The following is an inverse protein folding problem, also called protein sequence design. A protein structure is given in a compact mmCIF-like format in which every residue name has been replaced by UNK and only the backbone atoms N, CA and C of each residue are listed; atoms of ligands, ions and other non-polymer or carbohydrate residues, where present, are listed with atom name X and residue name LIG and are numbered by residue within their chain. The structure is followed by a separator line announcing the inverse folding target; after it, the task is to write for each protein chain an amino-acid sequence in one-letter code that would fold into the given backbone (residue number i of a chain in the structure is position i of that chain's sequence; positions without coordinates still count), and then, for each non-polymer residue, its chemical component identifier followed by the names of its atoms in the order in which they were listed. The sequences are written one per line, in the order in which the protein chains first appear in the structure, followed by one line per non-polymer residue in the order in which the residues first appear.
data_IF_479693728052
#
_entry.id   IF_479693728052
#
_cell.length_a   1.000
_cell.length_b   1.000
_cell.length_c   1.000
_cell.angle_alpha   90.00
_cell.angle_beta   90.00
_cell.angle_gamma   90.00
#
_symmetry.space_group_name_H-M   'P 1'
#
loop_
_entity.id
_entity.type
_entity.pdbx_description
1 polymer ?
#
# COMPACT_ATOMS: atom_id res chain seq x y z
N UNK A 1 2.80 28.96 -23.33
CA UNK A 1 3.07 29.84 -21.96
C UNK A 1 4.18 28.89 -21.48
N UNK A 2 4.90 28.85 -21.14
CA UNK A 2 5.88 27.65 -20.07
C UNK A 2 5.39 28.06 -18.72
N UNK A 3 5.06 26.70 -18.49
CA UNK A 3 4.81 26.88 -16.89
C UNK A 3 5.98 26.54 -16.37
N UNK A 4 6.61 27.77 -15.28
CA UNK A 4 7.46 27.36 -14.61
C UNK A 4 7.12 26.02 -13.43
N UNK A 5 8.34 25.21 -13.66
CA UNK A 5 8.57 23.70 -12.70
C UNK A 5 9.21 24.27 -11.39
N UNK A 6 8.42 23.59 -10.19
CA UNK A 6 9.14 23.58 -9.16
C UNK A 6 10.31 23.24 -8.59
N UNK A 7 10.61 23.36 -8.06
CA UNK A 7 11.93 22.64 -7.37
C UNK A 7 11.60 21.20 -6.91
N UNK A 8 12.24 19.82 -7.47
CA UNK A 8 11.65 18.88 -6.35
C UNK A 8 12.55 18.52 -5.36
N UNK A 9 12.32 18.29 -4.32
CA UNK A 9 12.42 17.24 -2.94
C UNK A 9 11.93 16.21 -2.55
N UNK A 10 12.60 15.15 -2.15
CA UNK A 10 11.69 14.54 -1.32
C UNK A 10 11.49 14.65 0.09
N UNK A 11 10.84 16.00 0.23
CA UNK A 11 10.08 15.92 1.38
C UNK A 11 8.79 15.15 1.91
N UNK A 12 8.74 15.18 2.71
CA UNK A 12 7.45 14.07 3.34
C UNK A 12 5.82 14.15 2.75
N UNK A 13 5.89 15.52 2.75
CA UNK A 13 4.30 15.52 1.71
C UNK A 13 5.04 15.04 -0.14
N UNK A 14 5.89 15.28 -1.04
CA UNK A 14 6.25 14.35 -1.40
C UNK A 14 6.24 12.92 -1.55
N UNK A 15 7.01 12.50 -0.61
CA UNK A 15 6.91 11.05 -0.37
C UNK A 15 5.78 10.42 -0.25
N UNK A 16 4.73 10.96 0.41
CA UNK A 16 3.11 10.51 0.84
C UNK A 16 2.71 10.66 -0.35
N UNK A 17 2.79 11.75 -1.39
CA UNK A 17 1.81 11.58 -2.84
C UNK A 17 2.57 9.82 -3.50
N UNK A 18 4.04 9.90 -3.43
CA UNK A 18 4.24 8.72 -4.11
C UNK A 18 3.94 7.67 -3.90
N UNK A 19 4.24 7.57 -2.27
CA UNK A 19 3.31 6.22 -2.09
C UNK A 19 2.02 5.89 -2.15
N UNK A 20 0.99 6.63 -2.17
CA UNK A 20 -0.22 6.98 -2.56
C UNK A 20 -0.52 6.76 -3.83
N UNK A 21 0.21 7.29 -4.70
CA UNK A 21 0.28 6.48 -6.00
C UNK A 21 0.44 5.21 -6.17
N UNK A 22 1.74 4.65 -5.33
CA UNK A 22 1.83 3.08 -5.38
C UNK A 22 0.98 2.74 -5.01
N UNK A 23 0.62 2.87 -4.05
CA UNK A 23 -0.41 1.84 -3.55
C UNK A 23 -1.98 1.87 -4.61
N UNK A 24 -2.21 2.84 -5.54
CA UNK A 24 -3.06 3.00 -6.49
C UNK A 24 -3.12 2.29 -7.38
N UNK A 25 -1.84 2.02 -8.05
CA UNK A 25 -1.38 1.53 -8.97
C UNK A 25 -0.85 -0.24 -8.41
N UNK A 26 -0.68 -0.82 -7.36
CA UNK A 26 -0.66 -2.25 -7.14
C UNK A 26 -1.96 -2.67 -6.84
N UNK A 27 -2.75 -2.92 -7.85
CA UNK A 27 -4.07 -3.25 -7.77
C UNK A 27 -4.41 -4.40 -7.06
N UNK A 28 -3.64 -5.32 -7.34
CA UNK A 28 -3.34 -6.84 -6.61
C UNK A 28 -3.15 -6.56 -5.42
N UNK A 29 -2.36 -5.65 -4.75
CA UNK A 29 -1.96 -5.03 -3.19
C UNK A 29 -1.20 -6.42 -2.70
N UNK A 30 -0.31 -6.49 -3.46
CA UNK A 30 1.08 -7.78 -2.95
C UNK A 30 2.39 -6.78 -3.32
N UNK A 31 2.18 -5.64 -3.37
CA UNK A 31 3.72 -4.86 -2.30
C UNK A 31 4.28 -4.49 -4.02
N UNK A 32 4.17 -4.79 -4.96
CA UNK A 32 5.18 -4.60 -6.59
C UNK A 32 4.08 -4.04 -7.24
N UNK A 33 5.03 -3.12 -8.13
CA UNK A 33 4.38 -3.22 -9.49
C UNK A 33 4.60 -3.79 -10.91
N UNK A 34 4.56 -4.43 -11.47
CA UNK A 34 4.84 -5.23 -12.84
C UNK A 34 4.42 -4.30 -13.93
N UNK A 35 5.24 -4.83 -15.28
CA UNK A 35 4.89 -4.00 -16.56
C UNK A 35 3.13 -4.14 -16.92
N UNK A 36 1.95 -5.46 -16.53
CA UNK A 36 0.80 -5.93 -16.39
C UNK A 36 0.29 -5.11 -15.35
N UNK A 37 0.69 -4.20 -14.42
CA UNK A 37 -0.47 -2.76 -13.69
C UNK A 37 -0.34 -1.61 -14.89
N UNK A 38 0.45 -1.33 -15.64
CA UNK A 38 0.70 -0.18 -16.72
C UNK A 38 -0.67 -0.70 -17.89
N UNK A 39 -0.15 -2.12 -18.27
CA UNK A 39 -0.75 -2.71 -19.65
C UNK A 39 -2.39 -2.12 -18.92
N UNK A 40 -2.70 -2.50 -17.86
CA UNK A 40 -3.88 -2.57 -17.62
C UNK A 40 -4.67 -1.03 -17.46
N UNK A 41 -3.72 0.09 -17.63
CA UNK A 41 -4.30 1.50 -18.07
C UNK A 41 -4.69 1.78 -19.19
N UNK A 42 -3.77 0.96 -19.89
CA UNK A 42 -3.61 1.43 -21.99
C UNK A 42 -5.17 0.41 -22.20
N UNK A 43 -5.08 -0.75 -21.34
CA UNK A 43 -6.28 -1.86 -21.70
C UNK A 43 -7.91 -1.04 -21.65
N UNK A 44 -7.74 -0.70 -19.93
CA UNK A 44 -9.02 0.11 -19.88
C UNK A 44 -9.48 1.39 -20.55
N UNK A 45 -8.71 1.97 -21.21
CA UNK A 45 -9.02 3.62 -22.15
C UNK A 45 -9.32 3.04 -23.14
N UNK A 46 -8.44 1.82 -23.79
CA UNK A 46 -9.15 1.24 -24.96
C UNK A 46 -10.90 0.90 -24.88
N UNK A 47 -10.83 0.00 -24.01
CA UNK A 47 -12.39 -0.60 -23.80
C UNK A 47 -13.42 0.55 -23.50
N UNK A 48 -12.82 1.43 -23.12
CA UNK A 48 -13.93 2.68 -23.17
C UNK A 48 -14.35 3.57 -24.53
N UNK A 49 -12.93 3.35 -25.29
CA UNK A 49 -13.38 4.11 -26.37
C UNK A 49 -12.45 3.29 -27.49
N UNK A 50 -13.54 2.01 -28.17
CA UNK A 50 -12.97 1.04 -28.86
C UNK A 50 -12.68 2.13 -30.60
N UNK A 51 -12.95 2.92 -31.14
CA UNK A 51 -13.29 3.73 -31.71
C UNK A 51 -12.06 4.83 -31.82
N UNK A 52 -11.05 4.71 -30.44
CA UNK A 52 -10.02 5.78 -30.75
C UNK A 52 -9.28 5.76 -31.88
N UNK A 53 -8.65 7.03 -32.48
CA UNK A 53 -8.00 7.08 -33.74
C UNK A 53 -6.35 6.77 -33.37
N UNK A 54 -6.15 5.84 -34.33
CA UNK A 54 -4.41 4.96 -34.15
C UNK A 54 -3.67 5.85 -33.44
N UNK A 55 -3.64 7.09 -33.89
CA UNK A 55 -2.39 8.34 -33.54
C UNK A 55 -2.65 8.30 -31.90
N UNK A 56 -3.80 8.15 -31.47
CA UNK A 56 -4.15 9.00 -30.13
C UNK A 56 -3.57 7.47 -29.28
N UNK A 57 -4.02 6.70 -29.47
CA UNK A 57 -3.76 5.01 -29.50
C UNK A 57 -2.24 4.74 -29.14
N UNK A 58 -1.09 5.17 -29.69
CA UNK A 58 0.42 5.23 -30.34
C UNK A 58 0.55 6.19 -29.48
N UNK A 59 0.20 7.43 -28.81
CA UNK A 59 0.45 8.41 -28.08
C UNK A 59 0.67 8.17 -26.48
N UNK A 60 -1.05 7.22 -26.43
CA UNK A 60 -1.09 7.01 -24.95
C UNK A 60 -0.19 5.30 -24.64
N UNK A 61 -0.01 4.48 -25.79
CA UNK A 61 1.24 3.30 -25.12
C UNK A 61 2.44 3.62 -25.61
N UNK A 62 2.86 5.08 -26.19
CA UNK A 62 4.06 5.53 -26.27
C UNK A 62 4.75 5.73 -24.92
N UNK A 63 3.74 6.54 -24.10
CA UNK A 63 4.05 7.21 -23.13
C UNK A 63 4.05 6.38 -21.63
N UNK A 64 3.21 5.15 -21.65
CA UNK A 64 3.10 4.36 -20.37
C UNK A 64 4.49 3.43 -20.98
N UNK A 65 5.12 3.00 -21.84
CA UNK A 65 6.22 2.48 -22.60
C UNK A 65 7.41 3.32 -21.91
N UNK A 66 7.20 4.72 -22.37
CA UNK A 66 8.65 5.91 -21.32
C UNK A 66 8.81 5.90 -19.71
N UNK A 67 7.06 5.91 -19.47
CA UNK A 67 6.46 5.90 -18.07
C UNK A 67 7.83 4.45 -17.49
N UNK A 68 7.18 3.61 -17.84
CA UNK A 68 8.05 2.47 -17.43
C UNK A 68 9.48 1.96 -17.62
N UNK A 69 10.22 2.13 -18.39
CA UNK A 69 11.62 1.78 -19.17
C UNK A 69 12.25 2.91 -18.76
N UNK A 70 11.97 4.19 -19.16
CA UNK A 70 12.62 5.76 -18.81
C UNK A 70 12.24 6.59 -17.77
N UNK A 71 11.35 6.12 -16.94
CA UNK A 71 11.21 6.86 -15.41
C UNK A 71 11.31 5.45 -14.25
N UNK A 72 10.42 4.80 -14.28
CA UNK A 72 10.28 4.14 -12.64
C UNK A 72 11.44 2.77 -12.92
N UNK A 73 12.05 2.02 -14.32
CA UNK A 73 12.96 1.02 -13.96
C UNK A 73 14.19 1.17 -14.64
N UNK A 74 14.64 2.26 -14.47
CA UNK A 74 15.96 2.81 -14.68
C UNK A 74 17.14 2.25 -14.38
N UNK A 75 16.96 1.52 -12.95
CA UNK A 75 17.96 0.99 -12.37
C UNK A 75 18.71 -0.31 -12.86
N UNK A 76 17.91 -1.15 -13.97
CA UNK A 76 18.13 -2.22 -14.90
C UNK A 76 18.08 -2.27 -16.09
N UNK A 77 19.03 -2.93 -16.89
CA UNK A 77 18.87 -2.91 -18.18
C UNK A 77 17.10 -3.27 -19.20
N UNK A 78 17.09 -2.45 -19.81
CA UNK A 78 16.00 -2.33 -20.63
C UNK A 78 15.37 -3.85 -21.21
N UNK A 79 16.06 -4.25 -21.41
CA UNK A 79 15.40 -6.02 -21.86
C UNK A 79 15.45 -6.71 -20.92
N UNK A 80 15.84 -6.66 -19.41
CA UNK A 80 15.08 -7.51 -18.31
C UNK A 80 13.83 -6.48 -17.65
N UNK A 81 13.78 -5.29 -18.06
CA UNK A 81 12.63 -4.27 -16.87
C UNK A 81 11.45 -5.23 -17.48
N UNK A 82 10.88 -5.88 -18.41
CA UNK A 82 9.46 -6.47 -18.61
C UNK A 82 9.35 -7.63 -17.22
N UNK A 83 10.17 -7.97 -16.37
CA UNK A 83 10.10 -8.79 -16.10
C UNK A 83 10.59 -8.49 -14.15
N UNK A 84 10.54 -6.97 -14.13
CA UNK A 84 11.20 -6.46 -12.46
C UNK A 84 9.49 -6.41 -11.70
N UNK A 85 9.61 -6.81 -10.86
CA UNK A 85 8.79 -6.86 -9.55
C UNK A 85 9.44 -5.41 -9.13
N UNK A 86 8.62 -4.27 -8.96
CA UNK A 86 9.27 -3.35 -8.73
C UNK A 86 8.30 -2.80 -7.12
N UNK A 87 9.22 -2.91 -6.29
CA UNK A 87 8.59 -2.26 -5.07
C UNK A 87 8.19 -0.91 -4.73
N UNK A 88 7.92 -0.41 -3.64
CA UNK A 88 7.41 1.19 -3.14
C UNK A 88 8.50 2.07 -3.47
N UNK A 89 9.72 1.16 -2.53
CA UNK A 89 10.55 2.17 -1.74
C UNK A 89 11.91 2.52 -3.50
N UNK A 90 11.97 1.25 -4.23
CA UNK A 90 12.51 1.66 -5.36
C UNK A 90 11.57 1.96 -6.15
N UNK A 91 10.42 2.44 -6.63
CA UNK A 91 9.28 3.17 -7.14
C UNK A 91 9.88 4.54 -6.76
N UNK A 92 9.57 4.71 -5.60
CA UNK A 92 10.17 6.64 -5.09
C UNK A 92 11.48 6.75 -5.48
N UNK A 93 12.40 6.25 -5.38
CA UNK A 93 13.68 6.33 -5.89
C UNK A 93 13.98 6.27 -7.09
N UNK A 94 13.27 5.81 -8.00
CA UNK A 94 14.08 5.89 -9.29
C UNK A 94 12.81 6.75 -9.79
N UNK A 95 11.48 7.30 -9.11
CA UNK A 95 10.39 8.89 -9.57
C UNK A 95 11.25 9.70 -9.57
N UNK A 96 12.16 9.96 -8.17
CA UNK A 96 12.96 11.03 -7.66
C UNK A 96 14.29 11.38 -8.75
N UNK A 97 14.65 10.24 -8.75
CA UNK A 97 15.72 10.31 -9.75
C UNK A 97 15.74 11.05 -10.79
N UNK A 98 14.78 10.30 -11.77
CA UNK A 98 14.34 10.71 -12.56
C UNK A 98 13.73 11.98 -13.09
N UNK A 99 13.00 12.64 -12.14
CA UNK A 99 12.85 13.75 -11.49
C UNK A 99 13.27 15.21 -11.61
N UNK A 100 14.93 14.63 -11.35
CA UNK A 100 16.03 15.06 -10.79
C UNK A 100 16.97 15.16 -12.34
N UNK A 101 16.58 14.59 -12.75
CA UNK A 101 17.14 14.10 -14.09
C UNK A 101 16.62 14.85 -15.40
N UNK A 102 17.12 14.96 -16.50
CA UNK A 102 16.52 15.14 -17.68
C UNK A 102 15.00 15.20 -18.07
N UNK A 103 14.13 14.48 -17.25
CA UNK A 103 12.68 13.98 -17.23
C UNK A 103 12.08 15.13 -16.79
N UNK A 104 12.69 15.76 -15.79
CA UNK A 104 12.23 17.08 -15.46
C UNK A 104 11.43 17.96 -16.40
N UNK A 105 13.03 18.42 -17.40
CA UNK A 105 12.46 19.13 -17.95
C UNK A 105 11.28 18.67 -19.10
N UNK A 106 11.83 17.09 -19.38
CA UNK A 106 10.90 16.61 -20.58
C UNK A 106 9.27 16.49 -20.12
N UNK A 107 8.88 16.16 -18.70
CA UNK A 107 7.75 16.16 -18.03
C UNK A 107 6.79 16.59 -18.97
N UNK A 108 6.35 18.09 -19.31
CA UNK A 108 5.22 17.93 -20.09
C UNK A 108 4.95 16.93 -21.55
N UNK A 109 6.00 17.00 -22.57
CA UNK A 109 6.34 16.62 -23.76
C UNK A 109 6.18 15.30 -23.42
N UNK A 110 7.00 14.36 -22.78
CA UNK A 110 7.39 13.15 -22.99
C UNK A 110 6.04 12.30 -22.16
N UNK A 111 5.71 13.01 -21.26
CA UNK A 111 4.39 12.37 -20.29
C UNK A 111 2.92 13.09 -20.42
N UNK A 112 2.62 14.76 -20.32
CA UNK A 112 1.53 14.74 -19.92
C UNK A 112 1.08 15.50 -21.37
N UNK A 113 2.04 15.37 -22.40
CA UNK A 113 1.38 16.50 -23.52
C UNK A 113 0.27 14.59 -24.40
N UNK A 114 1.25 13.78 -24.64
CA UNK A 114 0.79 12.73 -25.08
C UNK A 114 -0.71 11.72 -24.20
N UNK A 115 -0.47 12.20 -23.00
CA UNK A 115 -1.62 11.55 -22.20
C UNK A 115 -2.84 12.79 -22.10
N UNK A 116 -2.77 14.03 -22.30
CA UNK A 116 -3.54 14.60 -22.91
C UNK A 116 -3.93 14.69 -24.39
N UNK A 117 -2.99 14.50 -25.33
CA UNK A 117 -3.37 14.29 -27.01
C UNK A 117 -3.95 12.78 -26.61
N UNK A 118 -3.91 11.65 -25.99
CA UNK A 118 -4.55 10.41 -26.37
C UNK A 118 -6.08 10.50 -25.93
N UNK A 119 -6.42 11.55 -25.04
CA UNK A 119 -7.41 11.84 -24.16
C UNK A 119 -8.69 12.77 -25.01
N UNK A 120 -7.99 13.58 -25.63
CA UNK A 120 -9.15 15.13 -26.21
C UNK A 120 -9.36 13.86 -27.42
N UNK A 121 -10.76 13.53 -27.41
CA UNK A 121 -11.47 12.89 -28.36
C UNK A 121 -11.84 13.66 -29.63
N UNK A 122 -12.46 14.53 -29.67
CA UNK A 122 -13.13 15.71 -30.65
C UNK A 122 -11.92 16.42 -30.94
N UNK A 123 -10.34 16.48 -30.89
CA UNK A 123 -9.37 17.33 -31.38
C UNK A 123 -9.61 19.19 -30.61
N UNK A 124 -10.59 19.50 -29.80
CA UNK A 124 -10.70 20.46 -29.70
C UNK A 124 -9.20 21.46 -28.88
N UNK A 125 -8.59 20.80 -28.26
CA UNK A 125 -7.16 21.26 -27.35
C UNK A 125 -8.02 21.24 -25.78
N UNK A 126 -9.42 20.63 -25.27
CA UNK A 126 -9.32 20.78 -24.08
C UNK A 126 -10.22 19.02 -23.73
N UNK A 127 -10.40 18.87 -22.81
CA UNK A 127 -10.85 17.53 -22.09
C UNK A 127 -12.15 18.08 -21.77
N UNK A 128 -13.08 17.33 -21.75
CA UNK A 128 -14.33 16.59 -21.14
C UNK A 128 -14.45 15.95 -19.87
N UNK A 129 -15.37 16.12 -18.85
CA UNK A 129 -15.17 15.74 -17.64
C UNK A 129 -15.52 14.00 -18.04
N UNK A 130 -16.02 13.36 -19.27
CA UNK A 130 -15.68 11.82 -19.32
C UNK A 130 -14.51 11.37 -19.53
N UNK A 131 -13.81 12.11 -20.83
CA UNK A 131 -12.10 11.42 -20.68
C UNK A 131 -11.92 12.02 -19.81
N UNK A 132 -11.34 13.06 -18.95
CA UNK A 132 -10.48 13.06 -17.91
C UNK A 132 -10.74 11.98 -16.77
N UNK A 133 -12.05 12.01 -16.67
CA UNK A 133 -12.29 10.58 -15.80
C UNK A 133 -12.37 9.58 -16.31
N UNK A 134 -11.80 9.34 -17.55
CA UNK A 134 -11.70 7.80 -18.11
C UNK A 134 -10.11 7.82 -17.96
N UNK A 135 -9.41 8.50 -18.04
CA UNK A 135 -8.13 8.94 -17.78
C UNK A 135 -7.98 8.51 -16.46
N UNK A 136 -8.48 9.58 -15.22
CA UNK A 136 -7.84 9.26 -14.00
C UNK A 136 -8.31 7.84 -13.71
N UNK A 137 -9.60 6.53 -14.33
CA UNK A 137 -9.66 5.78 -13.26
C UNK A 137 -8.98 5.08 -14.25
N UNK A 138 -8.44 5.05 -15.10
CA UNK A 138 -7.63 4.29 -15.60
C UNK A 138 -6.32 4.29 -14.84
N UNK A 139 -6.00 4.78 -14.15
CA UNK A 139 -5.09 5.59 -13.59
C UNK A 139 -5.05 5.17 -11.93
N UNK A 140 -6.34 4.62 -11.59
CA UNK A 140 -6.61 4.36 -10.26
C UNK A 140 -7.06 5.18 -9.65
N UNK A 141 -7.33 6.47 -9.61
CA UNK A 141 -7.61 7.32 -9.46
C UNK A 141 -8.93 7.21 -8.50
N UNK A 142 -9.67 8.25 -7.44
CA UNK A 142 -10.59 7.88 -7.10
C UNK A 142 -12.28 8.86 -7.41
N UNK A 143 -13.20 8.32 -7.99
CA UNK A 143 -14.12 8.87 -9.01
C UNK A 143 -14.38 10.73 -8.12
N UNK A 144 -14.35 10.37 -6.95
CA UNK A 144 -15.21 11.93 -6.04
C UNK A 144 -14.08 12.52 -6.58
N UNK A 145 -13.16 12.08 -6.41
CA UNK A 145 -12.08 13.37 -5.77
C UNK A 145 -11.61 13.57 -7.74
N UNK A 146 -11.64 12.81 -8.64
CA UNK A 146 -11.62 13.24 -10.27
C UNK A 146 -12.73 14.30 -10.69
N UNK A 147 -14.06 14.25 -10.04
CA UNK A 147 -15.46 15.21 -10.24
C UNK A 147 -14.69 16.30 -9.16
N UNK A 148 -14.43 16.23 -8.17
CA UNK A 148 -13.66 17.72 -7.41
C UNK A 148 -12.96 18.09 -8.41
N UNK A 149 -11.61 17.85 -8.52
CA UNK A 149 -10.29 18.45 -9.31
C UNK A 149 -10.17 18.63 -10.87
N UNK A 150 -11.39 17.98 -11.59
CA UNK A 150 -12.22 18.46 -12.88
C UNK A 150 -12.73 19.64 -12.41
N UNK A 151 -14.14 19.63 -11.66
CA UNK A 151 -14.22 21.12 -11.30
C UNK A 151 -13.75 22.36 -10.88
N UNK A 152 -12.51 21.96 -9.99
CA UNK A 152 -11.38 22.98 -9.93
C UNK A 152 -10.55 23.62 -11.14
N UNK A 153 -10.70 22.58 -12.01
CA UNK A 153 -9.72 22.91 -13.12
C UNK A 153 -10.04 23.18 -14.39
N UNK A 154 -11.46 23.58 -14.10
CA UNK A 154 -12.20 23.49 -16.11
C UNK A 154 -12.84 24.75 -15.94
N UNK A 155 -12.87 25.32 -17.18
CA UNK A 155 -13.50 26.66 -17.87
C UNK A 155 -14.60 25.85 -18.74
N UNK A 156 -15.70 26.71 -18.18
CA UNK A 156 -17.09 26.26 -19.40
C UNK A 156 -17.25 24.72 -19.38
N UNK A 157 -16.80 23.82 -18.04
CA UNK A 157 -16.97 22.35 -18.12
C UNK A 157 -16.20 21.59 -19.38
N UNK A 158 -14.84 22.21 -19.89
CA UNK A 158 -13.85 21.40 -20.62
C UNK A 158 -12.68 21.88 -19.66
N UNK A 159 -11.49 21.42 -19.08
CA UNK A 159 -10.12 21.22 -18.83
C UNK A 159 -8.96 21.73 -19.93
N UNK A 160 -8.71 22.90 -20.33
CA UNK A 160 -7.52 23.02 -21.13
C UNK A 160 -6.39 22.67 -20.91
N UNK A 161 -5.32 22.10 -21.95
CA UNK A 161 -3.96 21.49 -21.40
C UNK A 161 -3.12 22.32 -20.61
N UNK A 162 -3.38 23.65 -20.66
CA UNK A 162 -2.68 24.39 -19.69
C UNK A 162 -3.05 24.20 -17.84
N UNK A 163 -4.40 23.69 -17.76
CA UNK A 163 -4.95 23.24 -16.50
C UNK A 163 -4.49 22.04 -16.06
N UNK A 164 -4.68 20.82 -17.27
CA UNK A 164 -4.25 20.07 -17.04
C UNK A 164 -2.77 19.60 -16.65
N UNK A 165 -1.79 20.76 -17.56
CA UNK A 165 -0.02 20.57 -17.51
C UNK A 165 0.15 20.70 -15.41
N UNK A 166 -0.93 21.96 -15.24
CA UNK A 166 -0.44 22.48 -13.64
C UNK A 166 -0.96 21.83 -12.41
N UNK A 167 -2.20 21.05 -13.14
CA UNK A 167 -2.42 19.74 -11.96
C UNK A 167 -1.68 19.09 -11.44
N UNK A 168 -0.98 18.48 -13.01
CA UNK A 168 -0.19 16.64 -12.74
C UNK A 168 1.44 17.87 -12.03
N UNK A 169 1.95 18.87 -12.50
CA UNK A 169 3.14 19.37 -12.08
C UNK A 169 2.87 19.56 -10.70
N UNK A 170 1.37 20.33 -10.20
CA UNK A 170 1.17 20.39 -8.10
C UNK A 170 1.40 19.48 -7.95
N UNK A 171 1.02 17.93 -8.73
CA UNK A 171 0.85 16.73 -7.40
C UNK A 171 2.43 15.70 -7.93
N UNK A 172 3.19 16.16 -9.02
CA UNK A 172 4.27 15.55 -8.41
C UNK A 172 5.87 16.55 -8.36
N UNK A 173 5.67 17.76 -8.71
CA UNK A 173 6.62 18.56 -8.03
C UNK A 173 6.45 19.50 -7.25
N UNK A 174 5.26 19.62 -6.44
CA UNK A 174 4.96 20.38 -5.69
C UNK A 174 5.35 20.24 -4.24
N UNK A 175 5.52 20.45 -3.44
CA UNK A 175 5.35 20.35 -1.88
C UNK A 175 4.46 20.87 -1.01
N UNK A 176 3.68 21.76 -1.22
CA UNK A 176 2.25 22.68 -0.47
C UNK A 176 1.27 21.53 -0.20
N UNK A 177 1.19 20.96 1.18
CA UNK A 177 0.75 20.30 2.14
C UNK A 177 -1.08 21.17 1.98
N UNK A 178 -1.38 22.06 1.46
CA UNK A 178 -2.62 22.68 0.93
C UNK A 178 -2.97 22.47 0.20
N UNK A 179 -2.45 22.60 -0.82
CA UNK A 179 -2.68 22.01 -1.98
C UNK A 179 -4.09 20.88 -2.54
N UNK A 180 -4.81 21.87 -2.75
CA UNK A 180 -5.93 20.60 -3.39
C UNK A 180 -5.56 19.40 -4.35
N UNK A 181 -4.77 19.73 -4.94
CA UNK A 181 -4.11 19.15 -5.91
C UNK A 181 -3.45 17.56 -5.74
N UNK A 182 -3.17 17.79 -3.79
CA UNK A 182 -2.67 16.83 -3.33
C UNK A 182 -3.12 15.23 -3.58
N UNK A 183 -4.84 15.46 -3.89
CA UNK A 183 -5.96 14.08 -3.59
C UNK A 183 -6.17 13.60 -4.71
N UNK A 184 -4.78 13.96 -6.01
CA UNK A 184 -4.78 13.22 -7.30
C UNK A 184 -5.13 11.93 -7.48
N UNK A 185 -4.76 10.73 -6.47
CA UNK A 185 -4.67 9.86 -6.42
C UNK A 185 -5.77 9.28 -4.73
N UNK A 186 -6.24 10.19 -4.25
CA UNK A 186 -7.24 10.36 -3.12
C UNK A 186 -6.22 10.48 -1.71
N UNK A 187 -6.60 10.31 -0.86
CA UNK A 187 -6.00 10.63 0.65
C UNK A 187 -4.74 10.45 0.63
N UNK A 188 -3.70 11.22 1.38
CA UNK A 188 -2.11 10.46 1.52
C UNK A 188 -2.16 10.03 2.21
N UNK A 189 -1.50 8.95 1.97
CA UNK A 189 -1.39 7.50 3.11
C UNK A 189 0.12 8.43 4.23
N UNK A 190 -0.46 7.96 6.01
CA UNK A 190 0.18 8.43 6.77
C UNK A 190 1.13 7.55 7.03
N UNK A 191 0.80 6.33 7.22
CA UNK A 191 1.52 5.72 8.11
C UNK A 191 3.05 5.26 7.76
N UNK A 192 3.83 5.24 8.49
CA UNK A 192 5.62 5.35 8.15
C UNK A 192 5.67 3.88 7.78
N UNK A 193 6.64 3.90 6.67
CA UNK A 193 7.42 2.69 6.06
C UNK A 193 8.61 2.06 7.11
N UNK A 194 9.39 0.72 6.40
CA UNK A 194 10.16 0.35 7.52
C UNK A 194 11.62 1.20 7.31
N UNK A 195 11.78 1.93 5.98
CA UNK A 195 12.55 2.45 5.65
C UNK A 195 12.53 4.14 7.01
N UNK A 196 11.52 4.32 7.25
CA UNK A 196 11.44 5.36 7.88
C UNK A 196 11.71 5.19 9.28
N UNK A 197 11.77 4.20 9.60
CA UNK A 197 12.53 3.42 10.98
C UNK A 197 14.46 2.60 10.87
N UNK A 198 14.95 3.38 11.97
CA UNK A 198 16.02 2.90 11.71
C UNK A 198 16.26 1.38 12.12
N UNK A 199 17.61 0.49 11.89
CA UNK A 199 17.84 -0.32 12.38
C UNK A 199 17.45 -0.54 14.19
N UNK A 200 16.79 -1.43 14.23
CA UNK A 200 16.03 -2.14 15.82
C UNK A 200 17.17 -3.17 16.71
N UNK A 201 17.53 -2.07 18.06
CA UNK A 201 18.33 -3.69 18.57
C UNK A 201 17.67 -4.32 18.85
N UNK A 202 16.25 -4.52 18.73
CA UNK A 202 15.28 -5.43 19.69
C UNK A 202 15.98 -6.54 20.54
N UNK A 203 15.57 -4.78 21.72
CA UNK A 203 16.10 -5.62 23.07
C UNK A 203 14.73 -5.65 23.62
N UNK A 204 14.47 -6.21 25.26
CA UNK A 204 13.41 -6.74 26.14
C UNK A 204 12.28 -5.82 25.69
N UNK A 205 11.66 -4.87 25.14
CA UNK A 205 10.57 -4.38 24.97
C UNK A 205 9.96 -5.02 23.61
N UNK A 206 11.15 -5.21 22.63
CA UNK A 206 10.65 -5.15 21.09
C UNK A 206 11.14 -7.20 21.21
N UNK A 207 11.42 -8.00 22.18
CA UNK A 207 11.27 -9.01 22.60
C UNK A 207 10.04 -9.41 23.40
N UNK A 208 9.54 -8.76 24.14
CA UNK A 208 8.63 -8.90 24.77
C UNK A 208 7.24 -8.93 23.67
N UNK A 209 7.42 -8.49 22.56
CA UNK A 209 6.40 -8.20 22.15
C UNK A 209 6.07 -9.82 21.00
N UNK A 210 7.32 -9.30 20.36
CA UNK A 210 7.08 -10.99 19.44
C UNK A 210 6.65 -12.17 20.13
N UNK A 211 7.69 -11.91 21.22
CA UNK A 211 6.70 -13.37 22.07
C UNK A 211 5.30 -12.98 22.36
N UNK A 212 4.58 -12.17 22.35
CA UNK A 212 3.49 -12.00 22.46
C UNK A 212 2.57 -12.33 21.58
N UNK A 213 3.27 -12.11 20.37
CA UNK A 213 2.46 -11.90 18.89
C UNK A 213 2.77 -13.96 18.72
N UNK A 214 3.66 -14.05 19.33
CA UNK A 214 3.79 -16.00 19.00
C UNK A 214 2.46 -16.54 19.67
N UNK A 215 2.67 -16.41 21.21
CA UNK A 215 1.65 -16.57 22.23
C UNK A 215 0.38 -16.41 21.87
N UNK A 216 -0.29 -15.48 20.94
CA UNK A 216 -1.38 -14.89 20.20
C UNK A 216 -1.60 -16.05 19.04
N UNK A 217 -0.66 -16.56 18.47
CA UNK A 217 -0.89 -17.41 17.43
C UNK A 217 -0.84 -18.55 17.59
N UNK A 218 -0.12 -18.95 18.65
CA UNK A 218 -0.20 -20.94 19.60
C UNK A 218 -1.65 -20.74 19.98
N UNK A 219 -2.54 -20.34 19.37
CA UNK A 219 -4.01 -20.70 20.07
C UNK A 219 -4.44 -22.04 20.60
N UNK A 220 -3.80 -23.37 20.11
CA UNK A 220 -3.68 -24.72 20.86
C UNK A 220 -2.76 -24.55 21.95
N UNK A 221 -1.92 -23.56 22.71
CA UNK A 221 -1.07 -23.67 23.52
C UNK A 221 0.44 -24.53 23.53
N UNK A 222 0.40 -25.46 22.38
CA UNK A 222 1.04 -26.53 22.13
C UNK A 222 2.98 -26.33 22.10
N UNK A 223 3.05 -25.24 22.44
CA UNK A 223 4.71 -24.20 21.79
C UNK A 223 4.93 -24.44 20.85
N UNK A 224 4.57 -25.11 19.63
CA UNK A 224 5.11 -25.12 18.43
C UNK A 224 3.83 -24.19 17.78
N UNK A 225 4.30 -23.24 16.80
CA UNK A 225 2.99 -22.99 15.97
C UNK A 225 3.50 -23.63 14.45
N UNK A 226 2.13 -24.16 13.95
CA UNK A 226 1.66 -24.49 12.53
C UNK A 226 1.03 -23.98 11.95
N UNK A 227 0.75 -23.95 10.51
CA UNK A 227 -0.39 -23.73 9.29
C UNK A 227 -1.43 -23.93 10.20
N UNK A 228 -1.79 -24.90 10.64
CA UNK A 228 -3.22 -25.52 11.75
C UNK A 228 -3.55 -24.60 12.63
N UNK A 229 -2.50 -23.50 13.13
CA UNK A 229 -2.81 -22.45 14.21
C UNK A 229 -3.48 -21.21 13.02
N UNK A 230 -2.74 -20.81 12.12
CA UNK A 230 -3.63 -19.89 11.42
C UNK A 230 -4.85 -20.21 10.55
N UNK A 231 -4.89 -21.38 10.16
CA UNK A 231 -6.15 -21.83 9.57
C UNK A 231 -7.22 -22.08 10.68
N UNK A 232 -7.15 -22.12 11.65
CA UNK A 232 -7.96 -22.01 13.04
C UNK A 232 -8.37 -20.36 13.38
N UNK A 233 -7.41 -19.75 13.41
CA UNK A 233 -7.94 -18.76 13.22
C UNK A 233 -8.69 -18.11 12.65
N UNK A 234 -8.31 -17.93 11.03
CA UNK A 234 -9.63 -18.12 9.99
C UNK A 234 -10.59 -18.33 9.86
N UNK A 235 -11.43 -20.16 10.27
CA UNK A 235 -11.97 -20.83 10.07
C UNK A 235 -12.84 -19.74 11.67
N UNK A 236 -12.14 -19.19 12.68
CA UNK A 236 -13.04 -18.92 13.86
C UNK A 236 -13.23 -17.47 13.33
N UNK A 237 -12.80 -16.79 12.15
CA UNK A 237 -13.09 -15.15 11.74
C UNK A 237 -14.52 -15.64 11.55
N UNK A 238 -14.32 -16.66 10.23
CA UNK A 238 -15.42 -17.13 9.19
C UNK A 238 -16.34 -17.25 10.06
N UNK A 239 -16.36 -18.05 10.70
CA UNK A 239 -17.99 -18.46 11.64
C UNK A 239 -18.32 -17.44 12.65
N UNK A 240 -17.88 -16.42 13.05
CA UNK A 240 -17.75 -15.27 14.23
C UNK A 240 -18.48 -14.23 13.09
N UNK A 241 -17.45 -14.22 11.83
CA UNK A 241 -18.53 -13.13 11.38
C UNK A 241 -19.79 -13.28 9.99
N UNK A 242 -20.15 -14.50 9.21
CA UNK A 242 -20.97 -15.36 9.36
C UNK A 242 -20.56 -14.98 7.55
N UNK A 243 -19.47 -15.27 7.34
CA UNK A 243 -19.12 -15.26 5.83
C UNK A 243 -19.82 -15.88 4.79
N UNK A 244 -19.84 -15.19 3.86
CA UNK A 244 -20.31 -16.07 2.39
C UNK A 244 -18.82 -16.75 1.53
N UNK A 245 -19.17 -17.77 0.88
CA UNK A 245 -18.07 -19.08 0.63
C UNK A 245 -17.10 -17.79 0.25
N UNK A 246 -16.99 -16.99 -0.44
CA UNK A 246 -16.13 -16.28 -1.42
C UNK A 246 -15.22 -15.97 -0.49
N UNK A 247 -15.83 -14.76 0.66
CA UNK A 247 -14.80 -14.25 1.78
C UNK A 247 -14.56 -15.45 2.26
N UNK A 248 -15.08 -15.97 2.88
CA UNK A 248 -14.43 -17.37 3.48
C UNK A 248 -13.02 -18.35 2.71
N UNK A 249 -13.43 -18.16 1.29
CA UNK A 249 -11.87 -18.54 0.92
C UNK A 249 -10.94 -17.28 0.83
N UNK A 250 -11.39 -16.35 0.70
CA UNK A 250 -9.83 -15.18 0.96
C UNK A 250 -9.47 -15.16 2.38
N UNK A 251 -10.16 -15.47 3.60
CA UNK A 251 -9.80 -15.33 4.57
C UNK A 251 -8.80 -16.32 4.90
N UNK A 252 -9.12 -17.75 4.13
CA UNK A 252 -8.25 -18.95 4.37
C UNK A 252 -6.84 -18.39 3.66
N UNK A 253 -6.82 -18.36 2.07
CA UNK A 253 -5.88 -18.01 1.43
C UNK A 253 -5.11 -16.82 2.20
N UNK A 254 -5.63 -15.60 2.85
CA UNK A 254 -4.65 -14.59 3.78
C UNK A 254 -3.68 -15.39 4.67
N UNK A 255 -4.63 -16.26 5.24
CA UNK A 255 -4.20 -17.53 6.74
C UNK A 255 -3.06 -18.14 5.83
N UNK A 256 -3.35 -18.77 4.79
CA UNK A 256 -2.02 -19.67 3.95
C UNK A 256 -0.66 -18.58 3.50
N UNK A 257 -1.27 -17.79 3.20
CA UNK A 257 -0.31 -16.67 2.71
C UNK A 257 0.97 -16.05 3.89
N UNK A 258 -0.19 -15.83 4.92
CA UNK A 258 0.21 -15.51 5.98
C UNK A 258 2.07 -16.27 6.84
N UNK A 259 0.98 -17.52 6.75
CA UNK A 259 1.75 -18.72 7.26
C UNK A 259 3.20 -19.32 6.19
N UNK A 260 2.90 -19.22 4.93
CA UNK A 260 4.09 -19.29 3.87
C UNK A 260 5.01 -18.48 3.30
N UNK A 261 4.33 -16.83 3.39
CA UNK A 261 5.55 -15.76 2.91
C UNK A 261 6.08 -15.75 4.16
N UNK A 262 5.84 -15.36 4.88
CA UNK A 262 5.92 -14.24 6.35
C UNK A 262 6.58 -15.15 7.54
N UNK A 263 5.56 -16.77 8.20
CA UNK A 263 6.21 -17.15 9.45
C UNK A 263 6.83 -18.32 9.52
N UNK A 264 6.42 -19.28 7.88
CA UNK A 264 7.21 -20.61 7.75
C UNK A 264 8.38 -20.46 6.97
N UNK A 265 9.34 -19.57 6.95
CA UNK A 265 10.48 -19.57 6.28
C UNK A 265 11.75 -18.97 6.78
N UNK A 266 12.87 -19.61 6.98
CA UNK A 266 13.77 -19.49 7.77
C UNK A 266 14.44 -18.97 6.87
N UNK A 267 16.02 -18.16 7.11
CA UNK A 267 16.79 -17.13 6.52
C UNK A 267 17.51 -17.60 5.17
N UNK A 268 17.50 -18.74 5.09
CA UNK A 268 18.29 -19.46 3.95
C UNK A 268 16.62 -19.54 2.85
N UNK A 269 15.15 -19.09 3.09
CA UNK A 269 13.98 -19.31 1.90
C UNK A 269 13.62 -20.74 2.16
N UNK A 270 14.04 -21.60 3.41
CA UNK A 270 13.45 -23.20 4.00
C UNK A 270 12.00 -23.21 4.69
N UNK A 271 11.32 -23.88 3.55
CA UNK A 271 9.86 -23.83 4.35
C UNK A 271 9.96 -24.70 5.50
N UNK A 272 9.28 -24.30 6.72
CA UNK A 272 9.11 -25.09 8.44
C UNK A 272 7.87 -25.60 8.25
N UNK A 273 7.98 -26.96 8.89
CA UNK A 273 6.90 -27.17 8.82
C UNK A 273 6.26 -27.05 10.73
N UNK A 274 6.87 -26.40 11.33
CA UNK A 274 6.44 -26.29 12.75
C UNK A 274 7.56 -25.09 13.30
N UNK A 275 7.42 -24.02 14.00
CA UNK A 275 8.04 -22.88 14.62
C UNK A 275 8.09 -22.56 15.96
N UNK A 276 8.83 -22.80 16.79
CA UNK A 276 9.19 -22.40 18.11
C UNK A 276 9.04 -21.32 18.46
N UNK A 277 9.30 -20.91 19.51
CA UNK A 277 8.93 -19.21 19.77
C UNK A 277 10.17 -18.60 19.55
N UNK A 278 11.46 -19.31 19.89
CA UNK A 278 13.15 -18.98 19.79
C UNK A 278 13.38 -18.76 19.02
N UNK A 279 12.73 -19.65 17.15
CA UNK A 279 12.65 -19.57 15.98
C UNK A 279 11.96 -18.54 15.44
N UNK A 280 10.63 -18.17 15.92
CA UNK A 280 9.66 -17.17 15.19
C UNK A 280 10.81 -15.77 16.00
N UNK A 281 11.31 -15.74 17.12
CA UNK A 281 11.91 -14.75 17.47
C UNK A 281 13.12 -14.26 16.77
N UNK A 282 13.73 -15.19 16.14
CA UNK A 282 15.27 -14.86 15.50
C UNK A 282 14.84 -14.81 13.65
N UNK A 283 13.80 -15.29 13.15
CA UNK A 283 12.92 -15.01 12.13
C UNK A 283 12.69 -13.05 11.91
N UNK A 284 11.69 -13.02 12.98
CA UNK A 284 11.44 -11.70 13.11
C UNK A 284 12.06 -10.76 12.99
N UNK A 285 13.27 -11.07 13.87
CA UNK A 285 14.38 -9.96 14.01
C UNK A 285 15.24 -9.72 12.76
N UNK A 286 15.78 -11.25 11.73
CA UNK A 286 15.98 -10.45 10.71
C UNK A 286 14.78 -10.46 9.49
N UNK A 287 13.88 -10.61 9.55
CA UNK A 287 12.99 -10.35 8.77
C UNK A 287 12.82 -8.36 8.95
N UNK A 288 12.92 -8.00 10.34
CA UNK A 288 12.72 -6.63 10.50
C UNK A 288 14.44 -5.60 10.19
N UNK A 289 15.77 -6.55 10.37
CA UNK A 289 16.42 -5.72 10.06
C UNK A 289 17.44 -6.44 8.84
N UNK A 290 16.86 -7.25 7.96
CA UNK A 290 17.83 -7.97 6.79
C UNK A 290 16.66 -7.04 5.63
N UNK A 291 16.96 -7.60 4.47
CA UNK A 291 16.96 -7.19 3.05
C UNK A 291 15.46 -7.31 3.12
N UNK A 292 14.70 -8.34 3.57
CA UNK A 292 13.03 -8.05 3.41
C UNK A 292 12.45 -7.17 4.42
N UNK A 293 13.22 -6.11 5.05
CA UNK A 293 12.63 -5.28 6.29
C UNK A 293 11.28 -4.36 5.56
N UNK A 294 10.98 -4.52 4.13
CA UNK A 294 10.30 -3.54 3.37
C UNK A 294 9.13 -4.54 3.27
N UNK A 295 8.84 -5.92 3.76
CA UNK A 295 7.82 -6.88 3.69
C UNK A 295 6.92 -7.03 5.14
N UNK A 296 7.67 -6.22 5.65
CA UNK A 296 6.58 -6.13 7.28
C UNK A 296 5.48 -5.21 7.02
N UNK A 297 4.73 -4.39 6.00
CA UNK A 297 3.78 -3.68 5.89
C UNK A 297 2.46 -4.58 4.77
N UNK A 298 3.37 -5.09 3.94
CA UNK A 298 2.60 -6.27 3.21
C UNK A 298 2.43 -7.41 4.30
N UNK A 299 2.89 -7.65 5.17
CA UNK A 299 2.42 -8.63 6.36
C UNK A 299 1.08 -8.53 6.93
N UNK A 300 1.39 -6.85 7.51
CA UNK A 300 0.27 -6.52 7.69
C UNK A 300 -0.91 -6.30 7.24
N UNK A 301 -0.64 -5.84 5.95
CA UNK A 301 -1.78 -5.66 5.21
C UNK A 301 -2.54 -7.21 4.57
N UNK A 302 -1.85 -7.93 4.76
CA UNK A 302 -2.53 -9.30 4.19
C UNK A 302 -3.21 -9.48 5.34
N UNK A 303 -2.78 -9.48 6.60
CA UNK A 303 -3.27 -9.48 7.96
C UNK A 303 -4.75 -8.64 7.81
N UNK A 304 -4.24 -7.18 7.19
CA UNK A 304 -5.88 -6.30 7.02
C UNK A 304 -6.95 -6.83 6.43
N UNK A 305 -6.44 -7.68 5.07
CA UNK A 305 -7.61 -8.17 4.12
C UNK A 305 -8.49 -9.32 4.23
N UNK A 306 -7.53 -9.73 5.88
CA UNK A 306 -8.06 -10.95 6.41
C UNK A 306 -9.42 -10.86 7.08
N UNK A 307 -9.43 -9.84 7.87
CA UNK A 307 -10.21 -9.33 8.72
C UNK A 307 -11.23 -8.04 8.02
N UNK A 308 -10.81 -6.96 6.99
CA UNK A 308 -11.73 -6.51 6.42
C UNK A 308 -12.34 -7.17 5.27
N UNK A 309 -13.45 -8.00 5.47
CA UNK A 309 -13.78 -8.58 4.63
C UNK A 309 -15.31 -8.46 3.66
N UNK A 310 -15.44 -7.52 4.17
CA UNK A 310 -16.72 -6.50 2.94
C UNK A 310 -15.98 -5.42 2.27
N UNK A 311 -14.72 -5.61 1.97
CA UNK A 311 -14.26 -4.69 0.78
C UNK A 311 -14.94 -2.80 0.98
N UNK A 312 -15.30 -2.76 2.63
CA UNK A 312 -15.59 -1.47 2.88
C UNK A 312 -14.15 -0.58 3.24
N UNK A 313 -13.05 -0.96 3.06
CA UNK A 313 -11.71 -0.59 2.85
C UNK A 313 -11.70 -0.31 4.94
N UNK A 314 -12.58 -0.74 5.71
CA UNK A 314 -12.33 0.10 6.86
C UNK A 314 -12.72 -1.62 7.67
N UNK A 315 -12.23 -1.89 9.01
CA UNK A 315 -12.12 -2.57 10.28
C UNK A 315 -13.52 -1.97 10.76
N UNK A 316 -14.67 -2.86 10.94
CA UNK A 316 -15.51 -2.19 11.82
C UNK A 316 -15.30 -2.64 13.54
N UNK A 317 -15.86 -2.09 14.97
CA UNK A 317 -15.48 -2.39 15.79
C UNK A 317 -15.84 -3.80 16.15
N UNK A 318 -16.92 -4.11 15.59
CA UNK A 318 -17.04 -6.03 15.91
C UNK A 318 -16.34 -6.55 14.84
N UNK A 319 -15.81 -6.71 14.05
CA UNK A 319 -14.86 -7.03 13.37
C UNK A 319 -13.34 -7.21 14.01
N UNK A 320 -13.20 -5.97 14.38
CA UNK A 320 -11.85 -5.97 15.41
C UNK A 320 -12.21 -6.81 16.18
N UNK A 321 -12.99 -6.95 17.13
CA UNK A 321 -13.53 -8.06 18.18
C UNK A 321 -13.25 -9.12 18.15
N UNK A 322 -13.79 -9.61 17.12
CA UNK A 322 -13.92 -10.43 16.30
C UNK A 322 -12.28 -11.60 16.69
N UNK A 323 -11.69 -10.44 15.72
CA UNK A 323 -9.81 -10.87 15.56
C UNK A 323 -9.17 -11.07 16.73
N UNK A 324 -9.56 -10.44 18.13
CA UNK A 324 -8.90 -9.76 18.88
C UNK A 324 -9.66 -11.08 19.98
N UNK A 325 -10.59 -11.80 19.92
CA UNK A 325 -11.24 -12.85 20.73
C UNK A 325 -10.78 -14.08 19.94
N UNK A 326 -10.04 -13.96 18.70
CA UNK A 326 -9.58 -15.26 18.02
C UNK A 326 -8.07 -15.21 18.57
N UNK A 327 -7.50 -14.41 18.68
CA UNK A 327 -6.06 -14.36 19.59
C UNK A 327 -6.49 -14.20 21.26
N UNK A 328 -7.16 -14.37 22.15
CA UNK A 328 -7.46 -14.85 23.11
C UNK A 328 -7.15 -13.42 24.13
N UNK A 329 -7.54 -12.82 23.17
CA UNK A 329 -7.86 -11.14 23.94
C UNK A 329 -8.49 -10.90 24.51
N UNK A 330 -8.59 -10.22 25.87
CA UNK A 330 -9.47 -10.29 26.65
C UNK A 330 -10.77 -8.65 26.29
N UNK A 331 -11.81 -8.60 26.04
CA UNK A 331 -12.91 -7.73 25.84
C UNK A 331 -12.63 -6.31 25.79
N UNK A 332 -12.30 -5.94 27.14
CA UNK A 332 -11.64 -4.80 27.78
C UNK A 332 -10.57 -4.02 26.84
N UNK A 333 -9.11 -5.15 27.09
CA UNK A 333 -8.37 -4.97 26.22
C UNK A 333 -8.05 -4.12 24.65
N UNK A 334 -9.22 -5.11 24.21
CA UNK A 334 -9.63 -5.15 22.99
C UNK A 334 -10.43 -3.73 22.31
N UNK A 335 -10.92 -3.25 23.37
CA UNK A 335 -11.91 -1.80 23.48
C UNK A 335 -11.27 -1.41 23.29
N UNK A 336 -9.89 -0.97 24.23
CA UNK A 336 -8.86 0.04 24.90
C UNK A 336 -7.69 -0.18 23.58
N UNK A 337 -7.70 -0.87 22.96
CA UNK A 337 -6.97 -0.78 21.76
C UNK A 337 -7.85 -0.26 20.31
N UNK A 338 -8.84 -1.09 20.20
CA UNK A 338 -9.75 -0.48 19.13
C UNK A 338 -9.29 1.21 19.10
N UNK A 339 -10.10 1.76 20.18
CA UNK A 339 -9.73 3.80 20.65
C UNK A 339 -8.56 4.13 20.48
N UNK A 340 -7.52 3.49 20.74
CA UNK A 340 -5.80 3.99 20.56
C UNK A 340 -5.86 3.58 18.84
N UNK A 341 -6.00 2.70 17.83
CA UNK A 341 -5.97 2.75 16.71
C UNK A 341 -6.96 3.74 15.85
N UNK A 342 -8.45 3.88 15.91
CA UNK A 342 -9.04 5.10 16.05
C UNK A 342 -9.21 6.40 16.27
N UNK A 343 -8.06 6.46 15.25
CA UNK A 343 -7.18 8.17 15.81
C UNK A 343 -8.47 9.05 15.15
N UNK A 344 -8.93 9.37 14.36
CA UNK A 344 -9.69 10.28 13.85
C UNK A 344 -10.75 9.75 14.69
N UNK A 345 -11.60 8.73 15.40
CA UNK A 345 -12.61 9.07 15.79
C UNK A 345 -14.10 8.61 14.98
N UNK A 346 -14.12 7.98 13.67
CA UNK A 346 -14.92 7.91 12.93
C UNK A 346 -15.58 6.48 12.86
N UNK A 347 -15.46 5.71 14.11
CA UNK A 347 -15.72 4.64 14.66
C UNK A 347 -15.33 3.66 14.04
N UNK A 348 -14.17 3.28 13.07
CA UNK A 348 -13.88 2.05 12.28
C UNK A 348 -12.62 2.27 12.03
N UNK A 349 -11.61 1.38 12.05
CA UNK A 349 -10.01 1.60 11.91
C UNK A 349 -9.70 1.18 10.55
N UNK A 350 -9.61 2.54 9.54
CA UNK A 350 -9.07 2.45 8.27
C UNK A 350 -7.31 1.45 8.07
N UNK A 351 -7.06 1.19 6.96
CA UNK A 351 -5.65 0.59 6.77
C UNK A 351 -4.46 1.44 7.20
N UNK A 352 -4.81 2.78 6.97
CA UNK A 352 -3.80 3.67 7.50
C UNK A 352 -2.96 3.94 8.89
N UNK A 353 -4.13 4.10 9.69
CA UNK A 353 -4.20 3.43 11.06
C UNK A 353 -3.67 2.11 11.28
N UNK A 354 -4.25 0.81 10.73
CA UNK A 354 -4.13 -0.68 11.26
C UNK A 354 -2.49 -1.00 11.16
N UNK A 355 -1.87 -0.12 9.68
CA UNK A 355 -0.57 -0.54 9.53
C UNK A 355 0.26 0.95 9.71
N UNK A 356 -0.14 1.82 10.89
CA UNK A 356 0.89 2.33 11.74
C UNK A 356 0.78 1.70 12.80
N UNK A 357 -0.18 1.38 13.67
CA UNK A 357 0.24 0.59 14.56
C UNK A 357 0.95 -0.75 14.42
N UNK A 358 0.77 -1.59 13.33
CA UNK A 358 1.26 -3.15 12.75
C UNK A 358 3.08 -2.32 12.75
N UNK A 359 3.32 -1.16 11.95
CA UNK A 359 4.53 -0.75 11.91
C UNK A 359 5.21 -0.32 13.09
N UNK A 360 4.28 0.38 14.06
CA UNK A 360 5.22 0.76 15.22
C UNK A 360 4.93 -0.76 16.35
N UNK A 361 4.08 -1.65 16.21
CA UNK A 361 4.45 -3.14 17.05
C UNK A 361 6.27 -3.53 16.54
N UNK A 362 6.14 -3.61 14.90
CA UNK A 362 7.60 -4.16 14.82
C UNK A 362 9.02 -3.54 14.91
N UNK A 363 8.71 -2.40 14.53
CA UNK A 363 9.81 -1.23 14.45
C UNK A 363 10.01 -0.50 15.58
N UNK A 364 9.69 -0.03 16.39
CA UNK A 364 9.74 1.08 17.30
C UNK A 364 9.97 -0.08 18.69
N UNK A 365 10.89 0.70 19.62
CA UNK A 365 11.63 0.15 21.31
C UNK A 365 10.89 1.04 21.97
N UNK A 366 9.89 1.94 21.79
CA UNK A 366 9.78 2.86 22.83
C UNK A 366 8.68 2.18 23.75
N UNK A 367 9.06 2.04 24.78
CA UNK A 367 8.19 0.97 26.16
C UNK A 367 6.79 1.96 26.22
N UNK A 368 6.59 3.49 26.06
CA UNK A 368 5.75 4.06 26.49
C UNK A 368 4.55 4.46 25.15
N UNK A 369 5.31 3.33 24.15
CA UNK A 369 3.94 3.33 22.67
C UNK A 369 2.92 2.64 22.97
N UNK A 370 1.75 3.55 22.84
CA UNK A 370 0.42 2.68 22.85
C UNK A 370 0.05 0.92 22.03
N UNK A 371 0.95 1.57 21.25
CA UNK A 371 0.81 0.28 19.85
C UNK A 371 1.70 -0.89 20.73
N UNK A 372 2.57 -0.51 21.31
CA UNK A 372 3.36 -2.15 22.28
C UNK A 372 1.77 -3.43 22.43
N UNK A 373 0.92 -2.98 22.53
CA UNK A 373 -0.18 -3.74 23.11
C UNK A 373 -1.46 -3.92 21.68
N UNK A 374 -0.54 -3.98 20.59
CA UNK A 374 -1.57 -4.59 19.34
C UNK A 374 -1.73 -5.71 19.36
N UNK A 375 -1.51 -6.99 20.01
CA UNK A 375 -1.61 -7.75 20.17
C UNK A 375 -2.27 -8.37 21.79
N UNK A 376 -2.52 -7.23 22.25
CA UNK A 376 -2.88 -7.74 23.95
C UNK A 376 -1.86 -7.31 24.87
N UNK A 377 -2.31 -7.62 25.99
CA UNK A 377 -1.01 -7.00 27.17
C UNK A 377 0.20 -8.10 27.14
N UNK A 378 1.11 -7.24 26.76
CA UNK A 378 2.63 -7.80 26.58
C UNK A 378 3.00 -9.20 27.63
N UNK A 379 3.79 -10.06 27.28
CA UNK A 379 4.32 -11.20 28.12
C UNK A 379 5.62 -11.26 27.64
N UNK A 380 6.42 -10.62 29.11
CA UNK A 380 7.58 -10.20 29.85
C UNK A 380 8.77 -11.39 29.78
N UNK A 381 8.10 -12.58 30.34
CA UNK A 381 8.90 -13.60 30.68
C UNK A 381 8.51 -14.66 29.64
N UNK A 382 10.01 -15.49 29.61
CA UNK A 382 10.08 -16.71 28.70
C UNK A 382 9.38 -17.70 29.30
N UNK A 383 8.51 -18.60 29.06
CA UNK A 383 7.63 -20.17 29.77
C UNK A 383 9.16 -20.93 30.03
N UNK A 384 9.15 -20.83 31.15
CA UNK A 384 10.07 -21.98 31.88
C UNK A 384 9.87 -23.21 31.08
N UNK A 385 11.15 -24.12 30.57
CA UNK A 385 11.36 -25.23 29.99
C UNK A 385 10.50 -26.17 31.24
N UNK A 386 9.58 -26.60 30.68
CA UNK A 386 8.75 -27.56 31.83
C UNK A 386 9.01 -29.26 30.68
#
# INVERSE_FOLDING_TARGET
MTIPLPEINNGPIWIRKMRTLFRRLDTSGHGYLMIDDLLEIGTSIINVYPKMIAYKYDELIKTLIYFWYDVICTHVPRQTATLINLNESKFIDNLYKALKSKFYHEFDEKFLTPLFTSMDQDDDGKLTGPEFQTLMLAWKSIPKDIDILFRLHSDINKMNKENFTKLFIEFFMSNDANSKDIKLWGPLLNYKRAEDYGTIDCGPVWEGKIRTMYRRLDINETMKLRCHDLLQIGQFLIQRAHLDRRRSDAVMRAMLNIWVKFLAIDKNGEHLDEIREIEFVHNMREMINGEYRHEIDQFGWTFFKAIEVDNSGFISQASYRILQEAWHVGREEAEGMFKILDTDKDGKISSDEFLTAWNEYFLSEDPQSPYRMFFGPVISRPTEAR
#
